data_IF_253879205467
#
_entry.id   IF_253879205467
#
_cell.length_a   1.000
_cell.length_b   1.000
_cell.length_c   1.000
_cell.angle_alpha   90.00
_cell.angle_beta   90.00
_cell.angle_gamma   90.00
#
_symmetry.space_group_name_H-M   'P 1'
#
loop_
_entity.id
_entity.type
_entity.pdbx_description
1 polymer ?
#
# COMPACT_ATOMS: atom_id res chain seq x y z
N UNK A 1 -45.58 -26.33 -3.01
CA UNK A 1 -46.23 -24.81 -3.01
C UNK A 1 -44.91 -24.10 -3.84
N UNK A 2 -45.20 -23.49 -5.04
CA UNK A 2 -44.19 -22.22 -5.08
C UNK A 2 -44.51 -21.30 -4.62
N UNK A 3 -43.18 -20.73 -3.85
CA UNK A 3 -42.80 -19.11 -3.58
C UNK A 3 -42.43 -17.93 -4.80
N UNK A 4 -43.62 -16.89 -4.46
CA UNK A 4 -43.10 -15.86 -6.22
C UNK A 4 -41.96 -15.17 -5.10
N UNK A 5 -40.85 -14.85 -6.77
CA UNK A 5 -39.70 -14.25 -6.60
C UNK A 5 -39.89 -12.67 -6.02
N UNK A 6 -39.72 -12.27 -4.91
CA UNK A 6 -39.85 -10.67 -4.55
C UNK A 6 -38.76 -10.20 -5.03
N UNK A 7 -38.62 -9.51 -6.15
CA UNK A 7 -37.03 -8.79 -6.61
C UNK A 7 -37.24 -7.45 -5.67
N UNK A 8 -36.36 -7.64 -4.68
CA UNK A 8 -35.90 -5.75 -4.04
C UNK A 8 -36.32 -4.53 -4.86
N UNK A 9 -36.89 -3.56 -4.47
CA UNK A 9 -36.82 -2.70 -5.33
C UNK A 9 -35.55 -1.41 -5.10
N UNK A 10 -34.44 -1.77 -4.84
CA UNK A 10 -33.48 -1.46 -4.18
C UNK A 10 -32.98 -1.26 -5.51
N UNK A 11 -32.91 -2.17 -6.46
CA UNK A 11 -31.81 -2.26 -7.32
C UNK A 11 -32.08 -0.81 -8.30
N UNK A 12 -33.69 -0.21 -8.50
CA UNK A 12 -33.64 0.76 -9.40
C UNK A 12 -33.80 2.27 -8.77
N UNK A 13 -33.34 1.92 -7.39
CA UNK A 13 -32.93 3.61 -7.08
C UNK A 13 -31.08 3.92 -7.25
N UNK A 14 -30.71 2.94 -7.15
CA UNK A 14 -29.75 2.99 -7.49
C UNK A 14 -29.11 4.00 -8.93
N UNK A 15 -29.42 3.20 -9.68
CA UNK A 15 -29.61 3.75 -11.60
C UNK A 15 -29.29 5.22 -11.70
N UNK A 16 -30.03 5.76 -10.66
CA UNK A 16 -30.86 7.09 -10.67
C UNK A 16 -29.58 7.97 -10.56
N UNK A 17 -28.76 8.09 -9.10
CA UNK A 17 -27.79 8.55 -8.91
C UNK A 17 -26.41 8.01 -9.95
N UNK A 18 -26.42 7.23 -10.76
CA UNK A 18 -25.20 7.11 -11.61
C UNK A 18 -25.44 8.11 -12.69
N UNK A 19 -26.86 7.71 -13.30
CA UNK A 19 -27.07 9.12 -14.18
C UNK A 19 -26.94 10.80 -14.02
N UNK A 20 -26.66 11.08 -12.82
CA UNK A 20 -26.59 12.71 -12.13
C UNK A 20 -24.98 12.80 -12.29
N UNK A 21 -24.02 11.81 -11.81
CA UNK A 21 -22.61 11.72 -11.72
C UNK A 21 -22.74 11.76 -12.93
N UNK A 22 -22.55 11.52 -14.47
CA UNK A 22 -22.41 11.29 -15.57
C UNK A 22 -23.04 12.50 -16.00
N UNK A 23 -24.41 13.31 -15.78
CA UNK A 23 -24.70 14.50 -16.66
C UNK A 23 -24.01 15.55 -15.54
N UNK A 24 -23.30 15.75 -14.20
CA UNK A 24 -22.44 16.76 -13.83
C UNK A 24 -20.99 17.22 -14.33
N UNK A 25 -20.39 15.86 -15.18
CA UNK A 25 -18.72 16.11 -16.39
C UNK A 25 -18.03 15.57 -15.41
N UNK A 26 -18.61 14.26 -14.63
CA UNK A 26 -17.25 12.88 -14.45
C UNK A 26 -16.72 13.00 -15.28
N UNK A 27 -17.05 12.44 -16.60
CA UNK A 27 -16.64 11.87 -17.89
C UNK A 27 -15.30 13.12 -18.36
N UNK A 28 -13.83 12.25 -18.17
CA UNK A 28 -13.11 12.60 -19.01
C UNK A 28 -11.89 13.50 -18.81
N UNK A 29 -11.02 12.91 -17.38
CA UNK A 29 -9.76 13.44 -17.99
C UNK A 29 -9.16 11.69 -18.62
N UNK A 30 -9.45 11.52 -19.96
CA UNK A 30 -8.75 10.60 -20.53
C UNK A 30 -6.93 11.06 -20.73
N UNK A 31 -6.36 9.77 -19.99
CA UNK A 31 -4.95 9.87 -20.27
C UNK A 31 -4.51 9.38 -21.47
N UNK A 32 -3.77 9.85 -22.51
CA UNK A 32 -3.26 9.50 -23.56
C UNK A 32 -2.75 8.16 -23.71
N UNK A 33 -3.71 7.33 -24.84
CA UNK A 33 -2.56 6.19 -25.52
C UNK A 33 -1.99 6.38 -26.70
N UNK A 34 -0.56 6.34 -26.02
CA UNK A 34 0.36 6.57 -27.22
C UNK A 34 0.06 5.32 -28.13
N UNK A 35 -0.36 5.58 -29.77
CA UNK A 35 -0.06 4.61 -30.89
C UNK A 35 0.88 4.91 -31.56
N UNK A 36 1.74 4.05 -32.17
CA UNK A 36 2.99 4.69 -33.15
C UNK A 36 2.38 4.39 -35.26
N UNK A 37 3.34 4.62 -35.30
CA UNK A 37 3.34 6.04 -36.55
C UNK A 37 2.46 6.40 -37.18
N UNK A 38 2.09 7.50 -37.93
CA UNK A 38 1.55 7.82 -39.53
C UNK A 38 2.98 8.92 -40.12
N UNK A 39 2.57 8.56 -41.14
CA UNK A 39 4.16 9.96 -41.56
C UNK A 39 3.58 10.93 -42.83
N UNK A 40 3.80 12.27 -42.17
CA UNK A 40 3.79 13.61 -43.19
C UNK A 40 2.73 14.26 -42.81
N UNK A 41 2.81 15.10 -41.64
CA UNK A 41 2.50 16.95 -42.44
C UNK A 41 4.19 17.85 -41.08
N UNK A 42 4.80 17.95 -42.44
CA UNK A 42 5.60 19.44 -41.87
C UNK A 42 4.40 20.25 -41.52
N UNK A 43 4.42 21.52 -40.84
CA UNK A 43 4.07 22.72 -40.66
C UNK A 43 5.17 22.90 -39.61
N UNK A 44 6.04 23.82 -39.84
CA UNK A 44 6.84 24.57 -39.05
C UNK A 44 6.22 26.24 -38.42
N UNK A 45 6.42 26.18 -37.46
CA UNK A 45 5.97 27.43 -36.59
C UNK A 45 6.95 27.52 -35.61
N UNK A 46 8.05 28.26 -35.60
CA UNK A 46 9.16 28.84 -35.04
C UNK A 46 8.37 29.33 -33.41
N UNK A 47 8.83 28.45 -32.46
CA UNK A 47 8.59 29.35 -31.44
C UNK A 47 9.76 28.24 -30.61
N UNK A 48 10.27 29.81 -29.81
CA UNK A 48 11.28 29.84 -29.46
C UNK A 48 11.73 28.64 -28.05
N UNK A 49 12.52 27.86 -27.70
CA UNK A 49 12.62 26.96 -27.17
C UNK A 49 13.31 27.35 -26.12
N UNK A 50 13.37 27.31 -24.81
CA UNK A 50 14.12 27.39 -23.71
C UNK A 50 14.75 26.17 -23.81
N UNK A 51 15.96 26.37 -24.09
CA UNK A 51 17.58 25.30 -24.11
C UNK A 51 17.95 24.79 -22.51
N UNK A 52 16.97 24.16 -22.38
CA UNK A 52 16.90 23.45 -20.76
C UNK A 52 18.59 22.35 -21.09
N UNK A 53 19.67 22.77 -20.28
CA UNK A 53 20.67 21.86 -20.07
C UNK A 53 20.61 20.67 -19.84
N UNK A 54 20.58 19.70 -20.86
CA UNK A 54 20.56 18.07 -20.85
C UNK A 54 22.55 17.85 -20.29
N UNK A 55 21.97 18.18 -18.68
CA UNK A 55 23.03 17.26 -17.93
C UNK A 55 23.39 15.89 -17.93
N UNK A 56 23.51 15.34 -19.06
CA UNK A 56 23.58 13.68 -19.20
C UNK A 56 25.00 13.26 -18.31
N UNK A 57 24.32 13.03 -17.18
CA UNK A 57 24.98 12.06 -16.01
C UNK A 57 24.47 11.09 -15.74
N UNK A 58 24.70 9.39 -16.56
CA UNK A 58 23.92 8.48 -16.07
C UNK A 58 24.02 7.77 -14.87
N UNK A 59 23.28 8.42 -13.68
CA UNK A 59 23.31 7.91 -12.31
C UNK A 59 23.46 6.65 -12.75
N UNK A 60 24.42 6.01 -12.53
CA UNK A 60 24.62 4.37 -11.96
C UNK A 60 23.62 4.01 -10.87
N UNK A 61 22.71 3.51 -11.18
CA UNK A 61 22.07 2.68 -10.44
C UNK A 61 23.12 2.30 -10.12
N UNK A 62 23.12 1.94 -8.54
CA UNK A 62 24.02 1.35 -8.06
C UNK A 62 23.44 -0.36 -7.51
N UNK A 63 23.26 -0.82 -8.30
CA UNK A 63 23.12 -2.42 -7.93
C UNK A 63 22.81 -2.87 -6.17
N UNK A 64 21.49 -3.36 -6.03
CA UNK A 64 21.06 -3.43 -4.35
C UNK A 64 22.31 -4.36 -4.38
N UNK A 65 23.43 -4.46 -3.15
CA UNK A 65 24.13 -5.10 -2.85
C UNK A 65 23.53 -5.72 -1.83
N UNK A 66 22.84 -6.66 -1.69
CA UNK A 66 22.52 -7.29 -0.47
C UNK A 66 23.06 -7.66 0.31
N UNK A 67 22.61 -7.69 1.76
CA UNK A 67 23.48 -7.24 3.10
C UNK A 67 24.20 -9.03 3.41
N UNK A 68 24.78 -9.28 3.91
CA UNK A 68 25.57 -10.83 4.25
C UNK A 68 24.10 -11.11 4.52
N UNK A 69 23.99 -12.41 5.04
CA UNK A 69 23.14 -12.70 5.43
C UNK A 69 22.71 -12.95 7.08
N UNK A 70 23.95 -13.20 7.73
CA UNK A 70 24.12 -13.21 9.08
C UNK A 70 23.55 -11.73 10.04
N UNK A 71 24.04 -10.60 9.00
CA UNK A 71 23.16 -9.20 9.22
C UNK A 71 21.92 -9.46 9.13
N UNK A 72 21.21 -10.21 8.35
CA UNK A 72 19.74 -10.29 7.94
C UNK A 72 19.14 -11.04 9.31
N UNK A 73 19.61 -12.11 9.57
CA UNK A 73 19.58 -12.82 10.98
C UNK A 73 19.20 -12.52 12.09
N UNK A 74 20.19 -11.57 12.26
CA UNK A 74 19.62 -11.03 13.58
C UNK A 74 19.06 -9.83 13.57
N UNK A 75 18.90 -8.91 12.17
CA UNK A 75 18.28 -7.89 11.72
C UNK A 75 16.72 -8.19 12.25
N UNK A 76 16.49 -9.28 11.46
CA UNK A 76 15.08 -10.04 11.47
C UNK A 76 14.60 -10.37 12.97
N UNK A 77 15.43 -11.16 13.44
CA UNK A 77 15.19 -11.64 15.04
C UNK A 77 14.51 -10.25 16.50
N UNK A 78 15.72 -9.37 15.78
CA UNK A 78 15.61 -8.10 16.56
C UNK A 78 14.16 -7.41 16.35
N UNK A 79 13.66 -7.19 15.13
CA UNK A 79 12.44 -6.62 14.53
C UNK A 79 11.45 -7.70 15.11
N UNK A 80 11.02 -9.03 15.04
CA UNK A 80 10.17 -9.82 15.61
C UNK A 80 10.54 -9.35 17.01
N UNK A 81 11.01 -9.23 17.62
CA UNK A 81 10.98 -8.85 19.40
C UNK A 81 10.38 -7.88 19.20
N UNK A 82 10.40 -6.66 18.92
CA UNK A 82 9.86 -5.21 18.47
C UNK A 82 8.57 -5.35 18.11
N UNK A 83 8.63 -6.08 17.19
CA UNK A 83 6.90 -6.11 16.41
C UNK A 83 6.36 -6.91 17.42
N UNK A 84 6.40 -8.03 18.29
CA UNK A 84 5.30 -8.54 19.29
C UNK A 84 5.35 -7.64 20.91
N UNK A 85 6.26 -6.96 21.00
CA UNK A 85 6.38 -6.05 21.82
C UNK A 85 5.06 -5.00 21.18
N UNK A 86 5.56 -3.89 20.17
CA UNK A 86 4.29 -3.36 19.28
C UNK A 86 2.69 -3.96 19.33
N UNK A 87 2.47 -5.07 19.39
CA UNK A 87 1.47 -5.81 18.49
C UNK A 87 0.85 -5.43 19.66
N UNK A 88 1.44 -6.17 21.23
CA UNK A 88 0.71 -5.57 22.67
C UNK A 88 0.27 -4.57 22.86
N UNK A 89 1.25 -3.77 22.96
CA UNK A 89 1.08 -2.36 23.56
C UNK A 89 0.48 -1.22 23.06
N UNK A 90 0.18 -1.46 21.29
CA UNK A 90 -0.33 -0.62 20.45
C UNK A 90 -1.10 -1.39 19.63
N UNK A 91 -1.00 -2.49 19.08
CA UNK A 91 -1.66 -2.37 17.60
C UNK A 91 -2.95 -2.92 18.31
N UNK A 92 -2.83 -3.92 18.93
CA UNK A 92 -4.15 -4.48 19.78
C UNK A 92 -5.01 -3.45 20.38
N UNK A 93 -4.37 -2.72 21.17
CA UNK A 93 -5.31 -1.47 22.06
C UNK A 93 -6.05 -0.32 21.29
N UNK A 94 -4.99 -0.39 19.90
CA UNK A 94 -5.37 1.19 19.22
C UNK A 94 -6.31 0.59 17.52
N UNK A 95 -5.73 -0.49 16.83
CA UNK A 95 -6.57 -0.79 16.21
C UNK A 95 -7.46 -2.45 16.01
N UNK A 96 -6.87 -3.28 16.70
CA UNK A 96 -7.92 -4.53 16.59
C UNK A 96 -8.93 -4.50 17.48
N UNK A 97 -8.77 -4.33 18.85
CA UNK A 97 -10.04 -4.30 20.16
C UNK A 97 -11.19 -2.61 19.39
N UNK A 98 -10.89 -2.28 19.71
CA UNK A 98 -12.09 -1.12 19.04
C UNK A 98 -12.68 -1.39 17.69
N UNK A 99 -12.07 -2.11 16.43
CA UNK A 99 -12.84 -2.40 15.46
C UNK A 99 -13.80 -3.75 15.73
N UNK A 100 -13.04 -4.68 16.42
CA UNK A 100 -13.74 -6.17 16.95
C UNK A 100 -14.75 -6.14 17.78
N UNK A 101 -15.05 -4.87 18.53
CA UNK A 101 -15.76 -4.53 19.34
C UNK A 101 -17.11 -4.31 18.72
N UNK A 102 -16.93 -3.51 17.64
CA UNK A 102 -18.03 -2.64 17.07
C UNK A 102 -18.14 -3.39 15.84
N UNK A 103 -17.31 -4.85 15.26
CA UNK A 103 -17.75 -5.74 14.04
C UNK A 103 -17.10 -6.34 14.76
N UNK A 104 -18.04 -7.59 15.20
CA UNK A 104 -17.38 -8.74 15.57
C UNK A 104 -16.57 -10.11 14.57
N UNK A 105 -17.38 -9.80 13.27
CA UNK A 105 -16.79 -10.91 12.54
C UNK A 105 -15.67 -9.91 11.44
N UNK A 106 -14.39 -10.45 10.96
CA UNK A 106 -13.76 -12.03 11.60
C UNK A 106 -13.21 -11.80 12.51
N UNK A 107 -13.59 -12.93 13.44
CA UNK A 107 -12.75 -13.28 14.69
C UNK A 107 -11.30 -13.19 14.63
N UNK A 108 -10.23 -13.26 13.54
CA UNK A 108 -9.36 -13.29 13.54
C UNK A 108 -8.89 -12.58 12.20
N UNK A 109 -7.38 -12.20 12.05
CA UNK A 109 -7.06 -11.73 11.10
C UNK A 109 -5.84 -11.80 10.80
N UNK A 110 -5.21 -12.08 9.24
CA UNK A 110 -3.66 -12.12 9.14
C UNK A 110 -3.35 -10.87 7.79
N UNK A 111 -1.72 -10.63 8.07
CA UNK A 111 -1.03 -9.58 7.39
C UNK A 111 0.14 -10.07 7.38
N UNK A 112 0.82 -9.33 6.19
CA UNK A 112 1.94 -9.42 6.39
C UNK A 112 2.56 -7.88 6.26
N UNK A 113 3.51 -7.58 7.30
CA UNK A 113 4.20 -6.60 7.46
C UNK A 113 5.70 -6.69 6.78
N UNK A 114 5.84 -5.75 5.59
CA UNK A 114 6.97 -5.49 5.23
C UNK A 114 7.66 -4.31 5.87
N UNK A 115 8.95 -4.13 6.48
CA UNK A 115 9.53 -3.27 7.23
C UNK A 115 11.12 -3.05 6.33
N UNK A 116 11.53 -1.63 6.36
CA UNK A 116 12.58 -1.53 5.99
C UNK A 116 13.08 -0.75 7.17
N UNK A 117 14.38 -0.55 7.78
CA UNK A 117 15.40 0.11 8.42
C UNK A 117 16.99 0.47 8.19
N UNK A 118 16.83 1.73 8.30
CA UNK A 118 18.44 2.49 7.58
C UNK A 118 19.53 2.01 8.61
N UNK A 119 20.93 2.24 7.93
CA UNK A 119 21.85 1.61 8.70
C UNK A 119 22.33 2.34 10.38
N UNK A 120 21.53 2.84 10.73
CA UNK A 120 21.38 3.67 12.27
C UNK A 120 20.25 2.51 13.05
N UNK A 121 19.85 1.36 12.08
CA UNK A 121 18.66 1.39 12.64
C UNK A 121 17.23 1.31 13.26
N UNK A 122 17.02 3.05 12.39
CA UNK A 122 15.56 3.01 12.45
C UNK A 122 14.65 2.51 11.09
N UNK A 123 13.06 2.50 11.67
CA UNK A 123 12.57 2.06 10.36
C UNK A 123 12.67 3.64 9.32
N UNK A 124 12.70 3.43 8.02
CA UNK A 124 12.10 4.10 7.18
C UNK A 124 11.40 3.76 6.17
N UNK A 125 10.68 2.66 6.07
CA UNK A 125 9.50 2.30 5.56
C UNK A 125 8.95 1.32 6.03
N UNK A 126 7.46 1.06 6.16
CA UNK A 126 6.76 0.37 6.27
C UNK A 126 5.58 -0.10 5.67
N UNK A 127 5.34 -1.25 5.10
CA UNK A 127 4.08 -1.73 4.37
C UNK A 127 3.24 -2.49 5.01
N UNK A 128 1.80 -2.60 4.78
CA UNK A 128 0.94 -3.86 5.51
C UNK A 128 -0.13 -4.33 4.43
N UNK A 129 0.08 -5.93 4.05
CA UNK A 129 -0.65 -6.57 2.82
C UNK A 129 -1.49 -7.27 3.38
N UNK A 130 -2.45 -7.56 3.28
CA UNK A 130 -3.74 -8.71 3.32
C UNK A 130 -3.21 -9.80 2.83
N UNK A 131 -3.39 -10.80 3.70
CA UNK A 131 -3.10 -12.31 2.92
C UNK A 131 -4.38 -12.58 2.35
N UNK A 132 -4.31 -12.58 0.82
CA UNK A 132 -5.27 -13.57 -0.08
C UNK A 132 -5.83 -15.08 0.30
N UNK A 133 -7.01 -15.04 0.15
CA UNK A 133 -7.53 -16.46 0.98
C UNK A 133 -7.52 -16.81 2.71
N UNK A 134 -7.65 -15.56 3.44
CA UNK A 134 -7.93 -15.36 5.09
C UNK A 134 -8.88 -14.52 5.25
N UNK A 135 -9.41 -15.00 5.95
CA UNK A 135 -10.63 -13.76 6.72
C UNK A 135 -9.59 -12.14 7.51
N UNK A 136 -9.89 -11.53 6.10
CA UNK A 136 -9.12 -10.05 6.40
C UNK A 136 -10.17 -8.76 7.03
N UNK A 137 -9.55 -8.34 7.62
CA UNK A 137 -9.94 -6.80 8.43
C UNK A 137 -9.68 -5.58 7.35
N UNK A 138 -9.86 -5.20 6.35
CA UNK A 138 -9.19 -3.98 6.02
C UNK A 138 -9.40 -2.51 6.68
N UNK A 139 -10.08 -2.50 7.78
CA UNK A 139 -10.02 -1.53 8.49
C UNK A 139 -9.24 -1.46 9.28
N UNK A 140 -8.93 -2.44 10.00
CA UNK A 140 -7.83 -2.73 10.87
C UNK A 140 -6.16 -2.49 10.15
N UNK A 141 -6.41 -3.19 9.19
CA UNK A 141 -5.38 -2.90 8.14
C UNK A 141 -4.79 -0.99 7.96
N UNK A 142 -5.82 -0.51 7.56
CA UNK A 142 -5.87 0.68 7.78
C UNK A 142 -5.49 1.25 8.89
N UNK A 143 -5.88 1.23 10.45
CA UNK A 143 -5.54 1.69 11.08
C UNK A 143 -3.88 1.43 10.91
N UNK A 144 -3.34 0.31 10.94
CA UNK A 144 -2.19 0.11 11.33
C UNK A 144 -1.21 0.42 10.21
N UNK A 145 -1.54 1.27 8.61
CA UNK A 145 -0.90 1.81 8.53
C UNK A 145 -0.54 3.25 8.77
N UNK A 146 -1.56 4.01 9.36
CA UNK A 146 -1.87 5.44 10.18
C UNK A 146 -1.10 5.13 11.32
N UNK A 147 -0.84 4.63 12.13
CA UNK A 147 0.09 4.26 13.47
C UNK A 147 0.93 4.71 13.39
N UNK A 148 2.06 5.72 14.13
CA UNK A 148 3.44 5.88 14.37
C UNK A 148 3.84 4.75 15.03
N UNK A 149 4.59 3.64 14.57
CA UNK A 149 5.28 2.49 14.93
C UNK A 149 6.47 2.81 15.67
N UNK A 150 7.14 3.52 14.74
CA UNK A 150 8.79 4.04 15.01
C UNK A 150 9.67 3.14 15.46
N UNK A 151 9.71 1.95 14.61
CA UNK A 151 10.60 0.73 15.48
C UNK A 151 11.59 1.25 15.14
N UNK A 152 12.37 0.50 16.14
CA UNK A 152 14.29 0.91 16.51
C UNK A 152 14.91 -0.71 16.68
N UNK A 153 15.83 -1.07 15.37
CA UNK A 153 16.56 -2.09 16.01
C UNK A 153 18.32 -1.63 16.30
N UNK A 154 18.56 -2.47 16.85
CA UNK A 154 20.33 -1.90 16.74
C UNK A 154 20.95 -2.19 15.54
N UNK A 155 21.82 -1.34 15.40
CA UNK A 155 22.30 -0.49 14.03
C UNK A 155 22.65 -1.68 13.05
N UNK A 156 22.12 -2.20 12.26
CA UNK A 156 23.16 -3.46 11.23
C UNK A 156 23.81 -2.59 10.15
N UNK A 157 24.48 -1.49 10.13
CA UNK A 157 25.41 -0.62 9.47
C UNK A 157 25.09 -0.88 7.51
N UNK A 158 24.03 -1.03 7.66
CA UNK A 158 23.45 -1.23 5.82
C UNK A 158 21.65 -1.29 6.05
N UNK A 159 21.09 -0.83 5.02
CA UNK A 159 19.92 -1.06 4.73
C UNK A 159 19.10 -2.92 4.77
N UNK A 160 18.17 -2.87 5.84
CA UNK A 160 17.47 -4.27 5.58
C UNK A 160 16.37 -3.76 5.57
N UNK A 161 15.42 -4.42 4.47
CA UNK A 161 14.19 -4.85 4.55
C UNK A 161 13.33 -6.40 4.45
N UNK A 162 12.84 -6.44 5.67
CA UNK A 162 12.08 -8.05 6.08
C UNK A 162 10.46 -7.93 5.63
N UNK A 163 10.02 -8.68 5.65
CA UNK A 163 8.71 -8.94 5.63
C UNK A 163 8.45 -9.92 6.58
N UNK A 164 7.91 -9.90 7.88
CA UNK A 164 7.53 -10.43 8.94
C UNK A 164 5.50 -10.74 8.93
N UNK A 165 5.54 -12.12 8.97
CA UNK A 165 3.66 -12.34 9.21
C UNK A 165 3.54 -11.47 10.50
N UNK A 166 1.61 -11.12 10.74
CA UNK A 166 1.26 -10.62 11.66
C UNK A 166 -0.38 -10.68 11.84
N UNK A 167 -0.24 -11.55 12.60
CA UNK A 167 -1.82 -12.68 12.97
C UNK A 167 -2.45 -11.26 14.20
N UNK A 168 -3.94 -11.17 13.71
CA UNK A 168 -4.75 -10.94 15.34
C UNK A 168 -5.81 -12.15 15.59
N UNK A 169 -6.02 -12.17 17.16
CA UNK A 169 -6.63 -13.07 17.50
C UNK A 169 -8.14 -12.91 17.48
#
# INVERSE_FOLDING_TARGET
>A
MKSPLLIPGSILLGSIFIAIGLFLGLSERSAPIETPPQPGQRQSEAAVEPEVPQTDAPTRQQEPTNPPQDVYVVAEKQIIAALAEAKTSLFIPKCWTPIVEQTPEPAQSHYSINMTFNAAGLEIARGISELRDTDSRPDVANCLRLLPIGLKIVAPHTTVAVTLPLDFP
#
